data_IF_685736687958
#
_entry.id   IF_685736687958
#
_cell.length_a   1.000
_cell.length_b   1.000
_cell.length_c   1.000
_cell.angle_alpha   90.00
_cell.angle_beta   90.00
_cell.angle_gamma   90.00
#
_symmetry.space_group_name_H-M   'P 1'
#
loop_
_entity.id
_entity.type
_entity.pdbx_description
1 polymer ?
#
# COMPACT_ATOMS: atom_id res chain seq x y z
N UNK A 1 21.22 -0.07 -11.61
CA UNK A 1 21.80 -1.60 -10.46
C UNK A 1 20.47 -2.02 -9.77
N UNK A 2 19.86 -3.16 -10.31
CA UNK A 2 18.82 -3.81 -9.60
C UNK A 2 19.28 -4.62 -8.45
N UNK A 3 18.73 -3.88 -7.37
CA UNK A 3 18.84 -4.16 -5.79
C UNK A 3 17.95 -4.94 -5.15
N UNK A 4 16.82 -5.53 -5.73
CA UNK A 4 15.43 -6.23 -5.44
C UNK A 4 16.42 -7.35 -4.90
N UNK A 5 15.80 -7.68 -3.67
CA UNK A 5 16.36 -9.43 -3.14
C UNK A 5 16.16 -9.99 -4.32
N UNK A 6 16.75 -11.15 -4.69
CA UNK A 6 16.35 -12.39 -6.26
C UNK A 6 15.88 -13.45 -4.66
N UNK A 7 14.90 -14.23 -4.91
CA UNK A 7 14.13 -15.42 -4.44
C UNK A 7 13.47 -16.29 -5.54
N UNK A 8 13.38 -18.01 -5.02
CA UNK A 8 13.08 -18.55 -6.66
C UNK A 8 11.51 -18.19 -6.88
N UNK A 9 11.02 -17.35 -6.10
CA UNK A 9 9.63 -16.97 -6.92
C UNK A 9 9.15 -15.43 -6.90
N UNK A 10 10.67 -14.63 -7.65
CA UNK A 10 10.95 -13.80 -8.12
C UNK A 10 11.47 -14.01 -9.50
N UNK A 11 10.76 -13.90 -10.97
CA UNK A 11 11.41 -13.86 -12.27
C UNK A 11 12.21 -13.19 -12.72
N UNK A 12 13.46 -13.31 -13.22
CA UNK A 12 14.35 -12.70 -13.81
C UNK A 12 13.89 -12.23 -14.82
N UNK A 13 14.21 -10.96 -15.23
CA UNK A 13 13.78 -9.96 -16.42
C UNK A 13 15.22 -10.36 -17.21
N UNK A 14 14.95 -10.51 -18.67
CA UNK A 14 16.30 -11.08 -19.57
C UNK A 14 16.86 -9.47 -19.83
N UNK A 15 17.43 -9.77 -20.73
CA UNK A 15 18.49 -8.51 -21.02
C UNK A 15 17.31 -7.21 -21.49
N UNK A 16 16.48 -7.46 -22.35
CA UNK A 16 15.89 -6.66 -23.05
C UNK A 16 14.69 -6.37 -21.95
N UNK A 17 13.77 -6.86 -21.53
CA UNK A 17 13.07 -6.78 -20.29
C UNK A 17 13.80 -5.97 -19.49
N UNK A 18 14.77 -6.19 -18.94
CA UNK A 18 15.77 -5.06 -17.72
C UNK A 18 15.64 -3.50 -18.41
N UNK A 19 15.96 -3.92 -19.56
CA UNK A 19 16.47 -2.42 -20.04
C UNK A 19 14.91 -1.87 -20.12
N UNK A 20 14.62 -2.23 -20.20
CA UNK A 20 12.45 -1.55 -20.59
C UNK A 20 12.25 -1.12 -19.34
N UNK A 21 12.29 -2.13 -17.88
CA UNK A 21 12.32 -1.94 -16.70
C UNK A 21 12.60 -0.49 -16.16
N UNK A 22 14.40 -0.73 -16.40
CA UNK A 22 15.51 0.55 -15.89
C UNK A 22 14.82 1.72 -16.82
N UNK A 23 14.56 1.78 -18.51
CA UNK A 23 14.02 2.98 -18.52
C UNK A 23 12.94 3.68 -18.47
N UNK A 24 11.97 2.88 -18.23
CA UNK A 24 10.31 3.20 -17.33
C UNK A 24 10.75 3.92 -15.61
N UNK A 25 11.73 3.18 -15.17
CA UNK A 25 12.07 3.41 -13.70
C UNK A 25 12.71 5.04 -14.01
N UNK A 26 13.93 4.98 -14.52
CA UNK A 26 14.61 6.29 -14.84
C UNK A 26 13.66 7.65 -15.22
N UNK A 27 12.89 7.47 -16.31
CA UNK A 27 11.76 7.90 -16.50
C UNK A 27 10.91 8.94 -15.24
N UNK A 28 10.99 7.37 -14.37
CA UNK A 28 9.43 8.11 -13.47
C UNK A 28 10.14 9.30 -12.75
N UNK A 29 11.36 8.94 -12.20
CA UNK A 29 12.64 9.42 -11.69
C UNK A 29 12.99 10.86 -11.82
N UNK A 30 12.88 11.16 -12.98
CA UNK A 30 13.36 12.42 -13.78
C UNK A 30 11.98 12.70 -14.01
N UNK A 31 10.86 12.65 -13.83
CA UNK A 31 9.44 12.88 -13.54
C UNK A 31 9.06 13.43 -12.19
N UNK A 32 9.39 13.03 -11.55
CA UNK A 32 9.54 13.51 -10.26
C UNK A 32 10.07 14.17 -9.83
N UNK A 33 11.23 14.21 -9.90
CA UNK A 33 12.55 15.40 -9.72
C UNK A 33 12.38 16.51 -10.19
N UNK A 34 11.76 16.39 -11.77
CA UNK A 34 12.13 18.04 -12.30
C UNK A 34 10.66 18.14 -12.61
N UNK A 35 9.69 17.40 -13.50
CA UNK A 35 8.25 17.78 -14.01
C UNK A 35 7.56 18.02 -13.35
N UNK A 36 7.04 17.45 -11.88
CA UNK A 36 6.38 17.33 -10.70
C UNK A 36 6.26 19.04 -10.34
N UNK A 37 7.35 19.42 -9.82
CA UNK A 37 7.14 20.39 -9.12
C UNK A 37 7.30 21.77 -9.94
N UNK A 38 7.14 21.63 -11.52
CA UNK A 38 6.96 22.30 -12.74
C UNK A 38 5.22 22.95 -12.41
N UNK A 39 4.03 22.01 -11.54
CA UNK A 39 3.36 21.95 -11.29
C UNK A 39 2.89 23.16 -10.69
N UNK A 40 3.50 22.90 -9.20
CA UNK A 40 3.54 24.37 -7.93
C UNK A 40 3.94 25.78 -8.71
N UNK A 41 4.91 25.39 -9.26
CA UNK A 41 5.23 26.67 -10.42
C UNK A 41 4.61 27.51 -11.47
N UNK A 42 3.77 26.75 -12.19
CA UNK A 42 2.86 26.98 -13.05
C UNK A 42 1.57 27.64 -12.06
N UNK A 43 1.47 26.97 -11.11
CA UNK A 43 0.06 27.32 -10.15
C UNK A 43 0.71 28.69 -9.90
N UNK A 44 1.86 28.69 -8.98
CA UNK A 44 2.49 30.16 -8.44
C UNK A 44 1.95 31.15 -9.29
N UNK A 45 2.63 31.09 -10.55
CA UNK A 45 3.03 32.26 -11.64
C UNK A 45 1.75 32.54 -12.69
N UNK A 46 0.71 31.70 -12.47
CA UNK A 46 -0.13 31.95 -13.07
C UNK A 46 -1.29 31.23 -12.91
N UNK A 47 -1.87 30.05 -12.63
CA UNK A 47 -3.11 29.78 -12.84
C UNK A 47 -4.27 29.97 -11.71
N UNK A 48 -3.40 30.57 -10.37
CA UNK A 48 -3.97 31.21 -9.03
C UNK A 48 -4.48 32.28 -9.64
N UNK A 49 -3.92 33.47 -10.28
CA UNK A 49 -4.26 34.47 -10.70
C UNK A 49 -5.44 34.57 -11.45
N UNK A 50 -5.46 33.47 -12.25
CA UNK A 50 -6.57 33.40 -13.49
C UNK A 50 -8.38 33.14 -12.37
N UNK A 51 -7.98 32.38 -11.11
CA UNK A 51 -8.94 32.27 -10.33
C UNK A 51 -9.26 33.59 -9.83
N UNK A 52 -8.30 34.00 -9.32
CA UNK A 52 -8.31 35.50 -8.57
C UNK A 52 -9.18 36.47 -9.18
N UNK A 53 -8.66 36.65 -10.42
CA UNK A 53 -9.66 37.52 -11.11
C UNK A 53 -11.11 37.40 -12.21
N UNK A 54 -11.12 35.87 -11.91
CA UNK A 54 -12.81 35.26 -11.82
C UNK A 54 -13.41 35.31 -10.54
N UNK A 55 -12.64 35.12 -9.31
CA UNK A 55 -13.91 35.13 -8.08
C UNK A 55 -12.96 35.98 -7.04
N UNK A 56 -12.52 37.03 -7.53
CA UNK A 56 -12.38 38.01 -6.22
C UNK A 56 -11.11 37.72 -5.13
N UNK A 57 -10.94 36.11 -4.71
CA UNK A 57 -10.29 35.54 -3.94
C UNK A 57 -9.32 34.36 -4.63
N UNK A 58 -8.51 34.05 -3.84
CA UNK A 58 -7.59 33.31 -4.01
C UNK A 58 -8.31 31.58 -4.04
N UNK A 59 -7.82 30.12 -4.77
CA UNK A 59 -8.33 29.20 -4.08
C UNK A 59 -7.90 28.32 -2.46
N UNK A 60 -9.92 28.01 -2.41
CA UNK A 60 -9.52 27.77 -0.62
C UNK A 60 -9.48 26.04 -0.12
N UNK A 61 -9.54 25.47 -1.55
CA UNK A 61 -10.18 24.47 -1.52
C UNK A 61 -8.96 23.18 -2.42
N UNK A 62 -8.86 21.77 -2.85
CA UNK A 62 -7.96 21.32 -3.30
C UNK A 62 -8.89 21.41 -4.87
N UNK A 63 -10.28 21.70 -4.71
CA UNK A 63 -11.54 21.53 -5.96
C UNK A 63 -11.14 22.90 -6.92
N UNK A 64 -11.03 23.84 -6.29
CA UNK A 64 -10.52 25.14 -6.47
C UNK A 64 -9.66 25.30 -7.38
N UNK A 65 -8.48 24.47 -6.77
CA UNK A 65 -7.16 24.50 -7.80
C UNK A 65 -7.09 23.84 -8.91
N UNK A 66 -8.41 22.36 -9.05
CA UNK A 66 -8.33 21.59 -9.92
C UNK A 66 -9.15 22.08 -11.46
N UNK A 67 -9.94 23.05 -10.40
CA UNK A 67 -10.95 23.77 -11.58
C UNK A 67 -10.31 24.77 -12.79
N UNK A 68 -9.05 25.19 -12.38
CA UNK A 68 -8.12 26.03 -12.83
C UNK A 68 -6.72 25.04 -13.57
N UNK A 69 -5.85 24.54 -12.97
CA UNK A 69 -5.20 23.54 -12.81
C UNK A 69 -5.20 22.79 -14.22
N UNK A 70 -6.43 21.79 -14.24
CA UNK A 70 -7.00 20.83 -14.93
C UNK A 70 -7.34 21.17 -16.53
N UNK A 71 -7.07 22.95 -16.62
CA UNK A 71 -7.26 23.34 -18.14
C UNK A 71 -5.70 23.41 -18.41
N UNK A 72 -4.66 23.56 -17.75
CA UNK A 72 -2.94 23.84 -17.45
C UNK A 72 -2.50 23.07 -18.57
N UNK A 73 -1.97 23.33 -19.73
CA UNK A 73 -1.81 22.32 -20.26
C UNK A 73 0.00 21.88 -19.80
N UNK A 74 0.54 22.86 -19.00
CA UNK A 74 1.72 21.77 -18.36
C UNK A 74 1.38 20.71 -17.64
N UNK A 75 0.16 20.95 -16.85
CA UNK A 75 -0.50 19.79 -15.83
C UNK A 75 -1.01 18.47 -16.34
N UNK A 76 -1.66 18.53 -17.67
CA UNK A 76 -2.34 17.97 -18.81
C UNK A 76 -1.34 17.42 -19.42
N UNK A 77 0.11 17.76 -19.47
CA UNK A 77 1.27 16.93 -19.98
C UNK A 77 2.08 15.95 -18.99
N UNK A 78 1.89 16.85 -18.17
CA UNK A 78 2.67 16.04 -16.99
C UNK A 78 1.57 14.73 -16.09
N UNK A 79 0.49 14.97 -16.25
CA UNK A 79 -0.59 14.00 -15.91
C UNK A 79 -0.71 12.95 -17.00
N UNK A 80 -1.04 13.14 -18.40
CA UNK A 80 -0.69 12.34 -18.96
C UNK A 80 0.40 11.13 -19.14
N UNK A 81 1.93 12.02 -19.01
CA UNK A 81 2.65 11.44 -19.07
C UNK A 81 3.29 10.41 -17.94
N UNK A 82 2.82 10.94 -16.78
CA UNK A 82 2.47 10.11 -15.63
C UNK A 82 1.72 9.21 -15.80
N UNK A 83 0.77 8.98 -16.31
CA UNK A 83 -0.13 7.73 -16.25
C UNK A 83 0.05 6.75 -17.15
N UNK A 84 0.43 7.58 -18.22
CA UNK A 84 1.44 6.42 -19.48
C UNK A 84 2.74 5.57 -19.10
N UNK A 85 3.41 6.27 -17.76
CA UNK A 85 4.26 5.85 -17.33
C UNK A 85 3.78 4.94 -16.35
N UNK A 86 2.95 4.76 -15.85
CA UNK A 86 2.41 3.71 -14.70
C UNK A 86 2.05 2.55 -15.93
N UNK A 87 1.06 2.62 -16.67
CA UNK A 87 1.02 1.45 -17.21
C UNK A 87 2.32 0.70 -18.26
N UNK A 88 2.80 1.53 -18.21
CA UNK A 88 4.71 1.23 -19.12
C UNK A 88 5.25 0.26 -17.63
N UNK A 89 5.18 0.87 -16.77
CA UNK A 89 5.89 -0.58 -15.28
C UNK A 89 5.08 -1.28 -15.50
N UNK A 90 3.75 -2.04 -15.67
CA UNK A 90 3.08 -2.84 -15.51
C UNK A 90 3.64 -4.02 -16.79
N UNK A 91 3.20 -3.17 -18.26
CA UNK A 91 3.48 -3.86 -19.38
C UNK A 91 5.23 -4.26 -19.07
N UNK A 92 5.86 -3.43 -18.94
CA UNK A 92 7.01 -4.42 -18.40
C UNK A 92 7.56 -5.15 -17.81
N UNK A 93 6.76 -5.10 -16.70
CA UNK A 93 6.37 -6.59 -15.79
C UNK A 93 5.95 -8.08 -16.44
N UNK A 94 4.67 -7.80 -17.01
CA UNK A 94 3.82 -8.91 -17.69
C UNK A 94 4.69 -9.26 -18.15
N UNK A 95 5.21 -8.98 -19.18
CA UNK A 95 6.07 -9.73 -20.56
C UNK A 95 7.15 -11.18 -19.54
N UNK A 96 7.63 -10.85 -18.45
CA UNK A 96 8.46 -11.37 -17.54
C UNK A 96 7.58 -12.74 -16.95
N UNK A 97 6.46 -11.73 -16.13
CA UNK A 97 6.09 -12.82 -15.72
C UNK A 97 5.34 -14.15 -16.50
N UNK A 98 4.75 -13.98 -17.76
CA UNK A 98 3.72 -14.34 -18.56
C UNK A 98 4.97 -15.27 -19.21
N UNK A 99 6.50 -14.90 -19.54
CA UNK A 99 7.12 -16.14 -19.86
C UNK A 99 7.92 -17.28 -19.01
N UNK A 100 7.22 -16.83 -17.51
CA UNK A 100 7.92 -17.58 -16.60
C UNK A 100 6.57 -17.94 -15.89
N UNK A 101 5.44 -18.34 -16.41
CA UNK A 101 4.29 -18.40 -15.40
C UNK A 101 4.35 -20.05 -15.10
N UNK A 102 4.67 -20.78 -15.62
CA UNK A 102 4.26 -22.08 -15.59
C UNK A 102 5.88 -22.47 -14.80
N UNK A 103 7.17 -22.06 -15.02
CA UNK A 103 7.67 -22.29 -14.18
C UNK A 103 8.09 -21.47 -12.38
N UNK A 104 7.19 -20.36 -12.58
CA UNK A 104 7.03 -20.26 -11.57
C UNK A 104 6.04 -20.67 -10.51
N UNK A 105 4.73 -21.12 -11.08
CA UNK A 105 3.53 -22.29 -10.71
C UNK A 105 4.31 -23.48 -9.84
N UNK A 106 5.38 -23.78 -11.00
CA UNK A 106 5.86 -25.28 -10.80
C UNK A 106 6.87 -25.18 -9.34
N UNK A 107 7.69 -23.93 -9.43
CA UNK A 107 8.33 -23.62 -7.99
C UNK A 107 7.61 -23.37 -6.89
N UNK A 108 6.20 -22.75 -7.23
CA UNK A 108 5.04 -22.28 -6.04
C UNK A 108 4.92 -23.56 -5.04
N UNK A 109 4.58 -24.82 -6.26
CA UNK A 109 4.19 -25.90 -5.71
C UNK A 109 4.88 -26.79 -5.02
N UNK A 110 6.26 -27.10 -5.73
CA UNK A 110 7.38 -27.84 -4.91
C UNK A 110 7.79 -26.92 -3.53
N UNK A 111 7.78 -25.60 -3.60
CA UNK A 111 8.00 -25.03 -2.45
C UNK A 111 7.45 -25.19 -1.15
N UNK A 112 5.66 -24.96 -1.48
CA UNK A 112 4.81 -25.43 -1.22
C UNK A 112 4.63 -26.96 -0.40
N UNK A 113 5.19 -27.71 -1.19
CA UNK A 113 5.21 -29.47 -0.97
C UNK A 113 6.57 -29.80 0.16
N UNK A 114 7.54 -28.78 -0.27
CA UNK A 114 8.56 -29.31 0.63
C UNK A 114 8.26 -28.31 2.21
N UNK A 115 7.58 -27.50 1.89
CA UNK A 115 7.24 -26.38 3.52
C UNK A 115 8.52 -26.03 4.06
N UNK A 116 9.68 -26.00 3.32
CA UNK A 116 11.27 -25.51 4.60
C UNK A 116 11.22 -24.61 5.78
N UNK A 117 10.26 -23.88 5.50
CA UNK A 117 9.81 -22.59 6.77
C UNK A 117 9.14 -23.14 7.97
N UNK A 118 8.03 -24.40 7.37
CA UNK A 118 6.82 -24.94 8.40
C UNK A 118 5.64 -23.52 8.70
N UNK A 119 5.61 -22.70 7.01
CA UNK A 119 4.50 -21.62 7.09
C UNK A 119 3.14 -22.46 7.22
N UNK A 120 2.17 -22.00 7.16
CA UNK A 120 0.93 -22.45 6.49
C UNK A 120 0.01 -21.53 5.44
N UNK A 121 -0.86 -22.10 4.31
CA UNK A 121 -2.01 -21.50 3.79
C UNK A 121 -2.96 -22.45 3.88
N UNK A 122 -4.15 -21.23 3.87
CA UNK A 122 -5.36 -21.59 3.92
C UNK A 122 -6.34 -20.74 2.83
N UNK A 123 -6.67 -21.35 2.17
CA UNK A 123 -7.39 -20.99 1.07
C UNK A 123 -9.19 -21.27 1.32
N UNK A 124 -10.04 -20.14 0.91
CA UNK A 124 -11.53 -20.84 0.97
C UNK A 124 -11.67 -20.34 -0.63
N UNK A 125 -12.10 -21.18 -1.42
CA UNK A 125 -12.70 -20.59 -2.64
C UNK A 125 -13.97 -20.56 -2.82
N UNK A 126 -14.67 -20.56 -1.23
CA UNK A 126 -16.57 -19.94 -1.85
C UNK A 126 -16.00 -18.48 -0.69
N UNK A 127 -14.70 -18.12 -0.44
CA UNK A 127 -15.09 -16.76 -0.56
C UNK A 127 -15.49 -15.45 -1.12
N UNK A 128 -16.22 -14.92 -0.94
CA UNK A 128 -17.20 -13.65 -1.96
C UNK A 128 -16.04 -12.41 -1.98
N UNK A 129 -15.00 -12.32 -2.93
CA UNK A 129 -14.44 -11.04 -3.19
C UNK A 129 -15.12 -9.81 -3.15
N UNK A 130 -15.01 -8.69 -2.68
CA UNK A 130 -15.74 -7.35 -2.70
C UNK A 130 -15.78 -7.01 -3.79
N UNK A 131 -16.87 -6.48 -4.23
CA UNK A 131 -17.30 -5.80 -5.09
C UNK A 131 -16.16 -4.57 -5.53
N UNK A 132 -15.89 -4.21 -4.96
CA UNK A 132 -14.88 -2.46 -4.57
C UNK A 132 -13.28 -2.94 -4.97
N UNK A 133 -13.11 -4.70 -4.91
CA UNK A 133 -11.62 -5.13 -5.20
C UNK A 133 -11.61 -5.58 -6.73
N UNK A 134 -12.69 -5.70 -6.76
CA UNK A 134 -12.83 -6.29 -9.14
C UNK A 134 -13.54 -5.16 -9.29
N UNK A 135 -14.05 -4.21 -9.14
CA UNK A 135 -14.19 -2.99 -9.57
C UNK A 135 -13.63 -2.62 -10.99
N UNK A 136 -12.38 -2.37 -10.60
CA UNK A 136 -11.27 -1.99 -11.70
C UNK A 136 -10.02 -2.29 -11.41
N UNK A 137 -9.14 -2.16 -12.10
CA UNK A 137 -7.70 -2.66 -12.16
C UNK A 137 -6.79 -1.16 -11.59
N UNK A 138 -7.30 -1.62 -9.92
CA UNK A 138 -6.26 -0.80 -9.00
C UNK A 138 -5.04 -0.65 -9.57
N UNK A 139 -4.02 1.03 -9.58
CA UNK A 139 -2.92 1.21 -9.92
C UNK A 139 -2.38 1.05 -11.54
N UNK A 140 -3.70 0.74 -12.06
CA UNK A 140 -3.81 0.77 -13.47
C UNK A 140 -2.69 -1.23 -14.12
N UNK A 141 -3.12 -1.81 -12.69
CA UNK A 141 -2.15 -3.37 -12.28
C UNK A 141 -3.14 -4.52 -13.16
N UNK A 142 -2.91 -4.90 -14.39
CA UNK A 142 -3.85 -6.02 -14.67
C UNK A 142 -4.48 -7.25 -14.10
N UNK A 143 -5.48 -7.44 -14.00
CA UNK A 143 -6.14 -8.29 -13.13
C UNK A 143 -6.25 -7.71 -12.19
N UNK A 144 -6.05 -6.15 -11.71
CA UNK A 144 -6.29 -5.70 -10.10
C UNK A 144 -5.34 -6.47 -9.12
N UNK A 145 -5.92 -6.24 -7.82
CA UNK A 145 -5.29 -7.41 -6.67
C UNK A 145 -6.34 -8.90 -6.71
N UNK A 146 -7.24 -8.47 -7.21
CA UNK A 146 -7.97 -9.96 -6.94
C UNK A 146 -7.68 -11.56 -8.06
N UNK A 147 -6.81 -10.49 -9.34
CA UNK A 147 -6.81 -11.39 -10.44
C UNK A 147 -7.72 -12.07 -11.44
N UNK A 148 -7.49 -12.50 -12.09
CA UNK A 148 -8.21 -13.09 -13.28
C UNK A 148 -8.42 -14.72 -13.36
N UNK A 149 -7.40 -15.73 -12.26
CA UNK A 149 -7.82 -17.10 -12.12
C UNK A 149 -7.09 -17.31 -10.65
N UNK A 150 -7.92 -17.46 -9.86
CA UNK A 150 -7.69 -18.08 -8.16
C UNK A 150 -6.80 -19.11 -8.14
N UNK A 151 -6.88 -20.05 -9.37
CA UNK A 151 -5.82 -21.30 -9.44
C UNK A 151 -4.59 -21.00 -9.08
N UNK A 152 -3.99 -19.94 -9.47
CA UNK A 152 -2.55 -19.41 -10.05
C UNK A 152 -1.63 -18.62 -8.57
N UNK A 153 -1.14 -18.15 -9.56
CA UNK A 153 -0.18 -17.05 -9.06
C UNK A 153 0.58 -15.83 -8.85
N UNK A 154 0.04 -15.39 -10.47
CA UNK A 154 0.54 -14.81 -11.16
C UNK A 154 0.66 -13.09 -10.67
N UNK A 155 -0.60 -12.73 -10.02
CA UNK A 155 -0.84 -11.48 -9.13
C UNK A 155 0.43 -11.24 -8.41
N UNK A 156 0.71 -12.13 -8.18
CA UNK A 156 1.61 -12.07 -6.83
C UNK A 156 3.26 -11.19 -7.21
N UNK A 157 3.76 -12.46 -8.04
CA UNK A 157 5.34 -11.68 -8.61
C UNK A 157 5.13 -10.57 -9.48
N UNK A 158 3.92 -10.40 -10.17
CA UNK A 158 3.30 -9.13 -11.03
C UNK A 158 3.30 -7.91 -9.76
N UNK A 159 2.52 -7.87 -8.79
CA UNK A 159 2.78 -6.99 -7.71
C UNK A 159 4.43 -6.65 -7.02
N UNK A 160 4.85 -8.16 -6.30
CA UNK A 160 5.88 -7.88 -6.31
C UNK A 160 7.48 -6.67 -6.71
N UNK A 161 6.94 -7.58 -8.15
CA UNK A 161 8.87 -6.91 -9.58
C UNK A 161 7.63 -5.41 -9.74
N UNK A 162 6.46 -5.26 -9.76
CA UNK A 162 5.92 -4.12 -10.55
C UNK A 162 5.74 -2.75 -8.95
N UNK A 163 5.88 -3.51 -7.85
CA UNK A 163 5.58 -2.43 -6.79
C UNK A 163 7.37 -1.87 -6.66
N UNK A 164 8.11 -2.43 -7.10
CA UNK A 164 9.61 -2.24 -6.57
C UNK A 164 9.88 -1.49 -7.57
N UNK A 165 9.57 -1.08 -8.72
CA UNK A 165 9.52 -0.27 -9.86
C UNK A 165 9.12 0.59 -9.72
N UNK A 166 8.14 0.93 -9.34
CA UNK A 166 6.91 1.81 -9.01
C UNK A 166 7.39 2.84 -7.99
N UNK A 167 7.74 2.02 -7.00
CA UNK A 167 8.24 3.32 -5.48
C UNK A 167 9.68 3.62 -6.10
N UNK A 168 10.44 3.13 -7.07
CA UNK A 168 12.05 2.86 -7.87
C UNK A 168 12.83 2.13 -6.40
N UNK A 169 12.63 1.23 -5.76
CA UNK A 169 13.09 0.46 -5.01
C UNK A 169 13.54 0.89 -3.19
N UNK A 170 12.43 2.10 -3.35
CA UNK A 170 12.56 3.13 -2.39
C UNK A 170 12.29 2.49 -0.96
N UNK A 171 11.33 1.29 -0.92
CA UNK A 171 10.44 0.11 0.14
C UNK A 171 11.63 -1.00 0.45
N UNK A 172 13.21 -1.00 0.18
CA UNK A 172 13.70 -1.62 0.05
C UNK A 172 13.82 -2.78 -0.86
N UNK A 173 14.76 -3.37 -0.33
CA UNK A 173 14.96 -4.85 -1.30
C UNK A 173 13.92 -5.96 -1.34
N UNK A 174 12.99 -5.81 -0.67
CA UNK A 174 11.89 -6.86 -0.45
C UNK A 174 10.65 -6.07 -0.26
N UNK A 175 10.33 -5.04 -0.47
CA UNK A 175 8.91 -3.77 -0.52
C UNK A 175 8.61 -3.74 0.84
N UNK A 176 9.65 -3.88 1.90
CA UNK A 176 8.86 -3.97 3.29
C UNK A 176 9.41 -2.95 4.01
N UNK A 177 10.11 -1.44 3.62
CA UNK A 177 10.60 -0.81 4.46
C UNK A 177 8.99 0.29 4.94
N UNK A 178 7.97 -0.16 4.23
CA UNK A 178 7.11 0.27 5.34
C UNK A 178 6.34 -0.05 6.37
N UNK A 179 6.78 -1.22 6.61
CA UNK A 179 6.66 -1.81 8.21
C UNK A 179 7.89 -1.70 9.32
N UNK A 180 8.99 -1.28 9.03
CA UNK A 180 9.69 -0.60 9.89
C UNK A 180 9.82 0.73 10.10
N UNK A 181 8.63 1.40 9.41
CA UNK A 181 8.14 2.75 9.47
C UNK A 181 7.32 2.72 10.83
N UNK A 182 6.19 1.61 10.54
CA UNK A 182 4.96 1.58 11.57
C UNK A 182 5.35 0.90 12.50
N UNK A 183 6.79 0.48 12.73
CA UNK A 183 7.14 0.08 14.03
C UNK A 183 8.01 0.79 14.62
N UNK A 184 8.71 2.05 14.14
CA UNK A 184 9.43 3.16 14.75
C UNK A 184 7.90 3.74 15.33
N UNK A 185 6.92 4.02 14.67
CA UNK A 185 6.09 4.75 15.46
C UNK A 185 5.13 4.01 16.36
N UNK A 186 4.56 2.84 16.06
CA UNK A 186 4.41 1.85 17.26
C UNK A 186 5.38 1.97 18.53
N UNK A 187 6.55 1.92 18.68
CA UNK A 187 7.62 2.13 19.86
C UNK A 187 7.68 3.07 20.40
N UNK A 188 7.09 4.01 19.63
CA UNK A 188 6.96 5.43 19.84
C UNK A 188 5.61 5.65 21.30
N UNK A 189 5.02 5.11 20.60
CA UNK A 189 3.37 4.85 21.09
C UNK A 189 3.12 4.00 22.05
N UNK A 190 4.41 3.05 21.70
CA UNK A 190 3.71 2.22 23.08
C UNK A 190 5.07 1.23 23.13
N UNK A 191 6.42 2.13 24.06
CA UNK A 191 7.76 1.48 23.71
C UNK A 191 7.39 0.38 25.03
N UNK A 192 8.50 -0.61 24.56
CA UNK A 192 8.55 -2.32 24.96
C UNK A 192 7.66 -3.14 24.27
N UNK A 193 6.50 -2.58 23.33
CA UNK A 193 5.26 -3.40 23.19
C UNK A 193 6.46 -4.63 22.03
N UNK A 194 5.47 -5.67 23.17
CA UNK A 194 5.84 -7.11 22.03
C UNK A 194 4.97 -8.10 21.73
N UNK A 195 4.11 -8.22 21.08
CA UNK A 195 3.11 -8.81 20.62
C UNK A 195 3.88 -10.19 20.44
N UNK A 196 2.34 -11.66 20.78
CA UNK A 196 2.58 -12.72 20.65
C UNK A 196 2.15 -13.19 19.35
N UNK A 197 0.56 -12.50 19.30
CA UNK A 197 0.14 -12.67 17.94
C UNK A 197 -0.03 -11.53 17.33
N UNK A 198 -0.45 -11.67 15.68
CA UNK A 198 0.17 -10.34 15.14
C UNK A 198 -0.68 -11.15 13.87
N UNK A 199 -1.78 -10.00 13.77
CA UNK A 199 -2.35 -10.26 12.23
C UNK A 199 -2.32 -9.08 11.41
N UNK A 200 -1.89 -9.46 10.38
CA UNK A 200 -1.48 -8.95 9.00
C UNK A 200 -2.89 -8.29 8.04
N UNK A 201 -3.65 -7.38 8.20
CA UNK A 201 -5.08 -7.48 7.25
C UNK A 201 -4.41 -7.09 5.70
N UNK A 202 -4.80 -7.46 4.80
CA UNK A 202 -4.76 -6.98 2.95
C UNK A 202 -3.15 -7.52 2.90
N UNK A 203 -2.75 -8.61 3.49
CA UNK A 203 -0.95 -8.35 3.53
C UNK A 203 -0.41 -8.25 1.80
N UNK A 204 -1.30 -9.36 1.14
CA UNK A 204 -1.03 -9.14 -0.27
C UNK A 204 0.38 -10.48 -0.61
N UNK A 205 0.94 -9.88 -0.80
CA UNK A 205 2.12 -10.43 -1.40
C UNK A 205 3.25 -11.44 0.11
N UNK A 206 2.56 -10.74 0.99
CA UNK A 206 3.61 -10.59 2.60
C UNK A 206 4.39 -9.85 2.61
N UNK A 207 4.70 -8.83 2.27
CA UNK A 207 5.72 -8.31 1.99
C UNK A 207 5.31 -7.09 3.74
N UNK A 208 4.75 -7.00 3.96
CA UNK A 208 4.21 -6.46 5.59
C UNK A 208 4.73 -7.80 6.58
N UNK A 209 3.73 -9.30 6.16
CA UNK A 209 3.73 -9.96 7.16
C UNK A 209 5.11 -10.42 7.91
N UNK A 210 5.87 -10.81 6.80
CA UNK A 210 7.43 -11.65 6.66
C UNK A 210 8.22 -10.37 7.79
N UNK A 211 7.97 -8.97 7.58
CA UNK A 211 9.10 -8.28 8.96
C UNK A 211 8.65 -8.41 9.69
N UNK A 212 7.32 -8.71 9.95
CA UNK A 212 6.67 -8.80 11.10
C UNK A 212 7.23 -10.12 12.14
N UNK A 213 7.24 -10.99 11.54
CA UNK A 213 7.93 -12.17 12.23
C UNK A 213 9.65 -12.36 12.41
N UNK A 214 10.15 -11.74 11.43
CA UNK A 214 11.25 -11.05 11.70
C UNK A 214 11.85 -10.34 12.84
N UNK A 215 10.63 -8.85 13.17
CA UNK A 215 11.08 -8.33 14.28
C UNK A 215 10.28 -8.78 15.70
N UNK A 216 9.94 -9.64 15.46
CA UNK A 216 8.70 -10.48 16.59
C UNK A 216 9.05 -11.94 16.59
N UNK A 217 10.23 -12.88 16.61
CA UNK A 217 10.47 -14.00 15.90
C UNK A 217 9.71 -15.36 16.95
N UNK A 218 9.53 -14.69 18.24
CA UNK A 218 8.50 -15.76 18.74
C UNK A 218 6.96 -15.31 18.86
N UNK A 219 6.63 -14.50 17.97
CA UNK A 219 5.41 -14.60 17.60
C UNK A 219 4.48 -15.15 16.57
N UNK A 220 3.50 -15.35 16.60
CA UNK A 220 2.44 -16.01 15.55
C UNK A 220 2.33 -14.67 14.92
N UNK A 221 2.42 -15.40 13.52
CA UNK A 221 2.23 -13.74 12.48
C UNK A 221 1.16 -14.56 11.44
N UNK A 222 0.04 -13.96 11.33
CA UNK A 222 -1.02 -14.37 10.44
C UNK A 222 -1.05 -13.30 9.26
N UNK A 223 -1.06 -13.41 8.22
CA UNK A 223 -1.32 -12.46 7.09
C UNK A 223 -2.73 -13.07 6.26
N UNK A 224 -3.63 -11.58 6.21
CA UNK A 224 -5.08 -12.28 5.39
C UNK A 224 -4.94 -11.16 4.09
N UNK A 225 -5.93 -11.71 3.38
CA UNK A 225 -5.88 -11.41 2.38
C UNK A 225 -7.32 -12.07 0.86
N UNK A 226 -8.07 -11.18 0.56
CA UNK A 226 -9.08 -11.45 -0.11
C UNK A 226 -8.67 -12.12 -1.43
N UNK A 227 -7.20 -12.44 -1.60
CA UNK A 227 -6.55 -12.62 -3.12
C UNK A 227 -5.89 -14.33 -3.34
N UNK A 228 -6.68 -14.92 -3.28
CA UNK A 228 -6.49 -16.30 -3.63
C UNK A 228 -4.81 -16.52 -3.99
N UNK A 229 -4.93 -16.06 -5.48
CA UNK A 229 -3.55 -15.45 -6.51
C UNK A 229 -2.45 -14.98 -5.62
N UNK A 230 -2.41 -13.65 -4.87
CA UNK A 230 -1.58 -13.14 -3.92
C UNK A 230 -0.93 -13.91 -2.81
N UNK A 231 -2.20 -14.70 -1.90
CA UNK A 231 -1.62 -15.52 -1.18
C UNK A 231 -0.73 -17.07 -1.36
N UNK A 232 -1.09 -17.22 -2.54
CA UNK A 232 -0.31 -18.84 -3.09
C UNK A 232 1.20 -18.34 -3.43
N UNK A 233 1.43 -17.13 -3.55
CA UNK A 233 2.61 -16.74 -3.94
C UNK A 233 2.92 -15.94 -2.53
N UNK A 234 2.54 -15.46 -1.78
CA UNK A 234 3.20 -15.19 -0.21
C UNK A 234 3.60 -15.88 0.39
N UNK A 235 2.43 -17.19 0.04
CA UNK A 235 3.33 -18.24 1.06
C UNK A 235 4.36 -18.85 0.20
N UNK A 236 4.40 -19.21 -1.14
CA UNK A 236 5.82 -19.13 -1.51
C UNK A 236 6.71 -19.02 -1.20
N UNK A 237 6.67 -17.69 -1.52
CA UNK A 237 7.63 -16.37 -0.87
C UNK A 237 8.05 -16.40 0.36
N UNK A 238 7.38 -16.91 1.14
CA UNK A 238 8.00 -16.68 2.90
C UNK A 238 8.61 -17.77 2.83
N UNK A 239 8.39 -19.16 2.81
CA UNK A 239 8.81 -20.47 2.56
C UNK A 239 10.22 -20.49 2.10
N UNK A 240 10.73 -19.81 1.04
CA UNK A 240 11.52 -19.36 -0.17
C UNK A 240 12.32 -18.51 0.70
N UNK A 241 12.44 -17.52 1.83
CA UNK A 241 12.72 -16.60 2.49
C UNK A 241 12.81 -17.47 3.96
N UNK A 242 13.04 -18.66 3.80
CA UNK A 242 13.13 -19.36 5.71
C UNK A 242 12.07 -18.58 6.71
N UNK A 243 10.95 -17.93 6.22
CA UNK A 243 10.16 -17.50 7.59
C UNK A 243 8.91 -17.91 7.69
N UNK A 244 8.82 -18.53 8.78
CA UNK A 244 7.30 -19.23 8.74
C UNK A 244 6.15 -18.34 9.33
N UNK A 245 5.32 -17.56 8.06
CA UNK A 245 3.88 -17.62 8.91
C UNK A 245 3.00 -18.16 7.98
N UNK A 246 1.81 -17.59 8.55
CA UNK A 246 0.51 -18.27 8.52
C UNK A 246 -0.41 -17.43 7.38
N UNK A 247 -0.82 -18.09 5.79
CA UNK A 247 -1.17 -16.87 5.51
C UNK A 247 -2.99 -17.66 4.63
N UNK A 248 -4.20 -17.01 5.28
CA UNK A 248 -5.21 -16.63 5.31
C UNK A 248 -6.49 -16.52 4.66
N UNK A 249 -6.94 -17.04 3.50
CA UNK A 249 -7.96 -15.96 2.41
C UNK A 249 -9.08 -15.36 3.57
N UNK A 250 -9.56 -14.09 3.73
CA UNK A 250 -10.14 -13.75 5.09
C UNK A 250 -10.37 -12.35 3.84
N UNK A 251 -12.05 -11.70 4.19
CA UNK A 251 -12.14 -10.74 4.33
C UNK A 251 -12.01 -9.96 5.31
N UNK A 252 -11.06 -8.74 5.83
CA UNK A 252 -10.66 -7.65 6.86
C UNK A 252 -12.08 -7.25 7.18
N UNK A 253 -13.01 -7.14 6.65
CA UNK A 253 -14.33 -6.64 7.02
C UNK A 253 -14.75 -7.48 8.52
N UNK A 254 -14.76 -8.64 7.93
CA UNK A 254 -15.39 -9.63 8.91
C UNK A 254 -14.45 -11.33 8.82
N UNK A 255 -13.84 -11.67 9.74
CA UNK A 255 -12.54 -12.41 9.96
C UNK A 255 -13.64 -13.99 10.59
N UNK A 256 -13.43 -14.90 10.16
CA UNK A 256 -13.81 -16.10 11.38
C UNK A 256 -12.63 -16.32 12.53
N UNK A 257 -11.73 -15.43 13.11
CA UNK A 257 -11.23 -15.41 14.16
C UNK A 257 -11.96 -14.83 14.86
N UNK A 258 -11.39 -15.85 16.51
CA UNK A 258 -11.90 -16.05 17.53
C UNK A 258 -12.24 -13.71 18.19
N UNK A 259 -12.99 -13.62 19.04
CA UNK A 259 -12.62 -12.24 20.13
C UNK A 259 -11.68 -12.60 20.58
N UNK A 260 -10.91 -11.51 20.64
CA UNK A 260 -9.42 -11.24 21.20
C UNK A 260 -7.93 -12.06 20.85
N UNK A 261 -8.47 -12.76 19.63
CA UNK A 261 -7.28 -13.93 19.28
C UNK A 261 -6.00 -13.21 19.05
N UNK A 262 -6.00 -11.96 18.62
CA UNK A 262 -4.44 -11.02 18.53
C UNK A 262 -4.04 -9.93 19.54
N UNK A 263 -2.84 -9.83 19.60
CA UNK A 263 -1.96 -8.77 20.72
C UNK A 263 -1.71 -7.36 19.78
N UNK A 264 -1.44 -7.86 18.23
CA UNK A 264 -1.49 -7.01 17.26
C UNK A 264 -2.32 -7.32 16.12
N UNK A 265 -3.23 -5.70 15.55
CA UNK A 265 -3.78 -6.03 14.28
C UNK A 265 -2.92 -4.84 13.61
N UNK A 266 -2.59 -5.03 12.63
CA UNK A 266 -2.18 -3.84 11.79
C UNK A 266 -2.39 -4.39 10.02
N UNK A 267 -2.27 -3.33 9.20
CA UNK A 267 -2.03 -3.29 7.64
C UNK A 267 -0.98 -2.26 7.00
N UNK A 268 -1.01 -2.50 6.44
CA UNK A 268 -0.41 -1.87 5.78
C UNK A 268 -0.52 -1.42 3.55
N UNK A 269 -1.24 0.01 3.63
CA UNK A 269 -1.89 0.47 2.62
C UNK A 269 -3.23 -0.17 2.15
N UNK A 270 -3.93 -0.74 3.18
CA UNK A 270 -5.48 -1.13 2.81
C UNK A 270 -6.28 -0.54 2.73
N UNK A 271 -6.69 0.47 3.76
CA UNK A 271 -7.61 1.13 4.23
C UNK A 271 -8.02 1.88 3.03
N UNK A 272 -6.96 2.82 2.32
CA UNK A 272 -7.37 3.51 0.84
C UNK A 272 -8.02 2.62 -0.08
N UNK A 273 -7.77 1.45 -0.28
CA UNK A 273 -8.12 0.75 -1.50
C UNK A 273 -9.82 -0.04 -0.77
N UNK A 274 -10.22 0.62 0.26
CA UNK A 274 -11.77 0.18 0.83
C UNK A 274 -12.66 0.75 0.42
N UNK A 275 -13.77 0.63 0.58
CA UNK A 275 -15.08 1.14 0.16
C UNK A 275 -15.27 2.11 1.62
N UNK A 276 -16.03 3.17 1.40
CA UNK A 276 -16.66 4.04 2.58
C UNK A 276 -17.30 3.67 3.71
N UNK A 277 -18.51 2.09 2.97
CA UNK A 277 -18.90 1.29 4.16
C UNK A 277 -18.19 -0.09 4.34
N UNK A 278 -17.13 -0.33 3.55
CA UNK A 278 -15.94 -1.59 3.92
C UNK A 278 -15.00 -0.40 5.52
N UNK A 279 -14.68 -0.02 5.24
CA UNK A 279 -13.68 1.17 6.54
C UNK A 279 -13.74 0.75 7.87
N UNK A 280 -15.06 1.10 8.53
CA UNK A 280 -15.68 0.98 9.79
C UNK A 280 -15.77 0.05 10.12
N UNK A 281 -16.17 -1.42 9.27
CA UNK A 281 -16.19 -3.03 9.67
C UNK A 281 -14.67 -3.09 9.95
N UNK A 282 -13.82 -2.90 9.07
CA UNK A 282 -12.69 -3.12 9.43
C UNK A 282 -12.09 -2.34 10.55
N UNK A 283 -12.35 -1.97 10.80
CA UNK A 283 -12.20 -1.23 12.27
C UNK A 283 -13.02 -1.38 13.21
N UNK A 284 -13.96 -2.16 12.89
CA UNK A 284 -14.70 -2.51 14.29
C UNK A 284 -14.25 -4.09 14.45
N UNK A 285 -13.45 -4.48 13.37
CA UNK A 285 -13.07 -5.82 13.39
C UNK A 285 -11.73 -5.87 13.96
N UNK A 286 -10.84 -4.91 13.89
CA UNK A 286 -9.36 -4.73 14.11
C UNK A 286 -9.66 -4.88 15.56
N UNK A 287 -10.69 -4.09 16.58
CA UNK A 287 -11.31 -3.72 17.45
C UNK A 287 -11.62 -4.93 18.20
N UNK A 288 -12.47 -5.74 17.30
CA UNK A 288 -12.70 -7.76 17.53
C UNK A 288 -11.97 -8.47 17.97
N UNK A 289 -11.07 -8.16 17.23
CA UNK A 289 -10.03 -9.46 17.51
C UNK A 289 -8.93 -8.84 18.31
N UNK A 290 -8.89 -8.15 19.35
CA UNK A 290 -7.68 -7.20 19.97
C UNK A 290 -7.95 -8.03 21.14
N UNK A 291 -7.03 -9.06 21.63
CA UNK A 291 -7.37 -9.55 23.47
C UNK A 291 -7.03 -7.81 23.95
N UNK A 292 -7.46 -7.78 25.38
CA UNK A 292 -7.48 -6.46 26.05
C UNK A 292 -6.15 -6.18 26.51
N UNK A 293 -5.70 -4.69 26.03
CA UNK A 293 -5.04 -3.93 26.26
C UNK A 293 -3.81 -4.61 24.57
N UNK A 294 -4.92 -4.80 23.23
CA UNK A 294 -3.87 -5.30 22.21
C UNK A 294 -3.53 -3.76 21.70
N UNK A 295 -3.18 -3.75 20.52
CA UNK A 295 -2.79 -2.44 19.45
C UNK A 295 -3.28 -2.93 18.63
N UNK A 296 -4.49 -1.59 17.86
CA UNK A 296 -4.77 -1.51 16.32
C UNK A 296 -3.41 -0.44 15.80
N UNK A 297 -2.78 -0.67 14.17
CA UNK A 297 -2.38 0.04 14.07
C UNK A 297 -2.19 -0.24 12.51
N UNK A 298 -2.60 0.61 11.98
CA UNK A 298 -2.78 0.68 10.12
C UNK A 298 -2.18 1.69 9.75
N UNK A 299 -1.17 1.56 8.62
CA UNK A 299 -0.33 2.51 7.88
C UNK A 299 -1.36 2.60 6.61
N UNK A 300 -1.31 4.02 6.12
CA UNK A 300 -1.73 4.74 4.92
C UNK A 300 -1.25 5.59 4.22
N UNK A 301 -2.09 5.74 3.46
CA UNK A 301 -1.48 7.29 2.18
C UNK A 301 -1.67 8.71 3.48
N UNK A 302 -0.83 9.84 2.74
CA UNK A 302 -0.99 10.81 3.65
C UNK A 302 -2.40 11.53 3.27
N UNK A 303 -2.49 11.84 4.90
CA UNK A 303 -3.94 12.67 4.83
C UNK A 303 -3.75 13.86 4.20
N UNK A 304 -4.41 14.71 3.17
CA UNK A 304 -4.44 15.90 2.60
C UNK A 304 -5.15 17.01 3.13
N UNK A 305 -5.90 16.80 4.22
CA UNK A 305 -7.00 18.26 4.79
C UNK A 305 -6.21 18.97 5.52
N UNK A 306 -4.66 18.95 5.89
CA UNK A 306 -3.91 19.58 6.55
C UNK A 306 -2.74 20.48 5.63
N UNK A 307 -2.90 19.64 3.99
CA UNK A 307 -1.69 20.35 3.08
C UNK A 307 -3.00 21.87 2.97
N UNK A 308 -1.96 22.48 2.04
CA UNK A 308 -2.07 23.86 1.58
C UNK A 308 -2.79 23.49 0.07
N UNK A 309 -4.07 23.83 -0.61
CA UNK A 309 -4.70 23.61 -1.79
C UNK A 309 -3.68 23.16 -2.87
N UNK A 310 -2.58 23.98 -3.03
CA UNK A 310 -2.16 22.86 -4.57
C UNK A 310 -1.57 22.04 -3.93
N UNK A 311 -0.81 21.52 -3.06
CA UNK A 311 -0.28 20.28 -2.32
C UNK A 311 -1.50 18.94 -2.26
N UNK A 312 -2.52 19.66 -1.73
CA UNK A 312 -3.75 18.55 -1.82
C UNK A 312 -4.22 18.40 -3.12
N UNK A 313 -4.08 19.45 -4.13
CA UNK A 313 -4.70 18.80 -5.58
C UNK A 313 -3.74 17.68 -5.87
N UNK A 314 -1.90 18.32 -6.00
CA UNK A 314 -1.05 17.35 -6.21
C UNK A 314 -1.49 16.01 -6.03
N UNK A 315 -1.09 16.31 -4.50
CA UNK A 315 -1.13 14.66 -3.77
C UNK A 315 -2.48 13.88 -4.07
N UNK A 316 -3.77 14.49 -4.62
CA UNK A 316 -4.79 13.29 -5.53
C UNK A 316 -5.39 13.02 -6.01
N UNK A 317 -3.54 13.10 -7.23
CA UNK A 317 -3.67 12.78 -8.82
C UNK A 317 -4.27 11.55 -8.77
N UNK A 318 -3.81 10.41 -7.89
CA UNK A 318 -3.78 8.65 -8.11
C UNK A 318 -5.67 8.49 -8.28
N UNK A 319 -6.22 9.06 -7.14
CA UNK A 319 -7.08 9.16 -7.39
C UNK A 319 -8.34 8.93 -8.58
N UNK A 320 -8.17 9.84 -9.38
CA UNK A 320 -8.65 10.17 -10.79
C UNK A 320 -7.48 9.38 -11.78
N UNK A 321 -6.31 9.07 -11.93
CA UNK A 321 -6.22 8.82 -12.83
C UNK A 321 -4.97 7.37 -12.80
N UNK A 322 -4.95 6.87 -11.36
CA UNK A 322 -4.81 5.40 -10.95
C UNK A 322 -5.51 4.66 -10.84
N UNK A 323 -6.93 4.89 -10.73
CA UNK A 323 -7.92 3.77 -10.60
C UNK A 323 -7.66 3.70 -9.11
N UNK A 324 -7.13 4.66 -8.13
CA UNK A 324 -7.59 4.72 -6.60
C UNK A 324 -8.96 5.26 -6.22
N UNK A 325 -9.92 4.49 -6.67
CA UNK A 325 -11.34 4.82 -6.59
C UNK A 325 -11.72 5.59 -4.76
N UNK A 326 -11.27 4.98 -3.99
CA UNK A 326 -11.65 4.98 -2.37
C UNK A 326 -10.38 6.16 -2.12
N UNK A 327 -9.30 6.53 -2.37
CA UNK A 327 -7.89 6.81 -1.23
C UNK A 327 -8.53 8.37 -0.86
N UNK A 328 -9.49 8.79 -1.65
CA UNK A 328 -9.80 10.59 -1.02
C UNK A 328 -10.70 10.34 -0.08
N UNK A 329 -11.48 8.87 1.06
CA UNK A 329 -12.61 8.71 1.90
C UNK A 329 -11.17 8.55 2.70
N UNK A 330 -9.89 8.21 2.90
CA UNK A 330 -8.95 8.07 3.70
C UNK A 330 -8.19 9.73 3.90
N UNK A 331 -7.69 9.99 2.63
CA UNK A 331 -7.05 11.49 2.64
C UNK A 331 -7.91 12.67 3.13
N UNK A 332 -9.31 12.83 3.20
CA UNK A 332 -10.08 13.78 3.59
C UNK A 332 -10.82 13.42 4.92
N UNK A 333 -10.90 11.96 5.44
CA UNK A 333 -11.30 11.44 7.12
C UNK A 333 -10.90 11.91 7.88
N UNK A 334 -11.64 12.25 9.11
CA UNK A 334 -10.89 12.15 10.54
C UNK A 334 -11.05 10.92 10.74
N UNK A 335 -10.05 10.06 10.73
CA UNK A 335 -9.54 8.81 11.30
C UNK A 335 -9.78 8.38 12.45
N UNK A 336 -9.28 8.88 13.34
CA UNK A 336 -9.64 9.25 14.88
C UNK A 336 -11.14 9.00 15.11
N UNK A 337 -11.66 9.85 14.54
CA UNK A 337 -13.21 10.29 14.42
C UNK A 337 -14.17 8.86 13.89
N UNK A 338 -13.72 8.19 12.62
CA UNK A 338 -14.27 7.16 12.20
C UNK A 338 -13.98 6.04 12.86
N UNK A 339 -12.83 5.87 13.62
CA UNK A 339 -12.64 4.52 14.46
C UNK A 339 -13.35 4.57 15.78
N UNK A 340 -13.72 6.25 16.66
CA UNK A 340 -14.46 5.81 17.16
C UNK A 340 -16.06 5.80 16.87
N UNK A 341 -16.57 6.51 15.87
CA UNK A 341 -17.72 5.94 14.95
C UNK A 341 -17.60 4.28 15.16
N UNK A 342 -16.70 3.45 14.85
CA UNK A 342 -16.36 2.25 14.53
C UNK A 342 -16.49 1.70 16.36
N UNK A 343 -16.51 2.49 17.07
CA UNK A 343 -16.85 1.63 18.67
C UNK A 343 -15.43 1.86 19.68
N UNK A 344 -14.37 2.61 18.72
CA UNK A 344 -13.19 2.53 19.59
C UNK A 344 -13.29 3.57 20.64
N UNK A 345 -12.33 3.59 21.74
CA UNK A 345 -12.53 4.54 22.54
C UNK A 345 -11.54 6.03 22.08
N UNK A 346 -11.56 7.04 23.13
CA UNK A 346 -11.28 8.27 22.09
C UNK A 346 -9.46 8.26 22.55
N UNK A 347 -9.05 7.09 22.60
CA UNK A 347 -7.55 7.39 22.78
C UNK A 347 -6.86 6.84 21.44
N UNK A 348 -7.60 6.48 20.04
CA UNK A 348 -7.48 6.44 18.87
C UNK A 348 -6.60 7.53 18.50
N UNK A 349 -5.44 7.78 17.62
CA UNK A 349 -4.45 8.94 17.74
C UNK A 349 -4.35 8.79 15.85
N UNK A 350 -4.21 9.38 14.97
CA UNK A 350 -3.68 9.21 14.08
C UNK A 350 -2.31 10.21 14.11
N UNK A 351 -0.57 9.36 13.40
CA UNK A 351 0.34 9.51 13.65
C UNK A 351 0.82 9.88 11.96
N UNK A 352 1.67 10.80 12.11
CA UNK A 352 2.67 10.80 10.86
C UNK A 352 3.74 10.08 10.85
N UNK A 353 3.40 9.39 9.57
CA UNK A 353 4.75 8.72 9.56
C UNK A 353 5.76 9.63 8.20
N UNK A 354 6.89 9.67 8.36
CA UNK A 354 7.69 9.88 6.96
C UNK A 354 9.09 9.28 6.43
N UNK A 355 8.46 8.90 5.42
CA UNK A 355 9.74 8.01 4.93
C UNK A 355 10.50 8.94 3.95
N UNK A 356 11.45 8.64 4.27
CA UNK A 356 13.30 9.18 3.84
C UNK A 356 14.30 8.65 3.75
N UNK A 357 14.67 8.52 2.43
CA UNK A 357 15.90 7.65 1.91
C UNK A 357 16.88 6.69 3.32
N UNK A 358 16.45 5.74 3.97
CA UNK A 358 17.12 4.53 4.07
C UNK A 358 16.56 5.27 6.03
N UNK A 359 16.18 6.26 6.78
CA UNK A 359 15.79 6.47 7.80
C UNK A 359 14.65 6.67 8.55
N UNK A 360 14.13 6.11 9.72
CA UNK A 360 12.80 6.62 10.48
C UNK A 360 12.86 7.40 10.90
N UNK A 361 12.32 8.66 9.96
CA UNK A 361 12.06 10.02 11.02
C UNK A 361 10.80 10.30 11.21
N UNK A 362 10.39 10.35 12.75
CA UNK A 362 9.41 10.79 13.17
C UNK A 362 9.41 12.60 13.05
N UNK A 363 8.18 12.69 12.78
CA UNK A 363 8.32 14.47 12.60
C UNK A 363 8.80 15.44 14.13
N UNK A 364 9.45 15.91 14.37
CA UNK A 364 9.22 16.89 15.53
C UNK A 364 8.31 18.39 14.51
N UNK A 365 7.34 19.34 15.68
CA UNK A 365 6.54 20.22 15.06
C UNK A 365 6.74 21.13 14.09
N UNK A 366 8.16 21.42 14.11
CA UNK A 366 9.13 22.79 13.65
C UNK A 366 9.29 22.72 12.08
N UNK A 367 9.14 21.41 11.30
CA UNK A 367 9.34 20.89 10.27
C UNK A 367 8.55 21.58 9.08
N UNK A 368 8.41 22.16 7.82
CA UNK A 368 7.44 22.70 6.89
C UNK A 368 6.81 21.78 6.62
N UNK A 369 5.06 21.61 6.61
CA UNK A 369 4.20 20.65 6.60
C UNK A 369 4.89 19.88 5.29
N UNK A 370 4.99 18.49 5.35
CA UNK A 370 5.59 17.74 4.17
C UNK A 370 4.42 17.03 4.10
N UNK A 371 4.26 15.91 2.73
CA UNK A 371 3.07 14.86 2.74
C UNK A 371 3.78 13.96 3.90
N UNK A 372 3.07 13.68 4.48
CA UNK A 372 3.30 12.44 5.67
C UNK A 372 2.49 11.20 5.35
N UNK A 373 3.27 9.63 5.10
CA UNK A 373 2.04 8.67 5.39
C UNK A 373 1.13 9.08 6.70
N UNK A 374 0.40 8.15 6.79
CA UNK A 374 -0.40 8.15 8.09
C UNK A 374 -0.32 7.17 8.44
N UNK A 375 -0.31 7.01 10.22
CA UNK A 375 -0.71 5.35 10.89
C UNK A 375 -1.79 5.76 12.24
N UNK A 376 -3.33 4.95 11.41
CA UNK A 376 -4.24 5.24 12.92
C UNK A 376 -3.46 3.75 13.94
N UNK A 377 -3.07 4.46 14.78
CA UNK A 377 -3.12 3.75 16.06
C UNK A 377 -4.07 3.55 17.53
N UNK A 378 -4.34 2.42 17.91
CA UNK A 378 -5.68 2.46 18.60
C UNK A 378 -4.95 1.49 19.88
N UNK A 379 -5.44 1.29 21.14
CA UNK A 379 -5.21 0.34 22.25
C UNK A 379 -6.75 0.21 22.47
N UNK A 380 -7.06 -1.44 22.57
CA UNK A 380 -8.43 -2.42 23.27
C UNK A 380 -8.45 -2.16 24.92
#
# INVERSE_FOLDING_TARGET
MDMQLQHPMLPRANRDEAARQDFVTALRGHMQATLMPGNQAVYEARTKHLFAAENGRLPANRREVASVMKQEPYYQFWSALQRVSQQAIWDSVTDTIDRDHDALNSAANRIAAENPAGGTLSLNPNLPVPDYVTAADIHLMPGGYAGDNAADMRQGPLYDRGLYLYLGGRCGPENDGLVYLLKGVLEKCKSGFSPKRILDMGCTIGNSTVPWKRLFPDAEVTGIDVSATALRYAHARAEALGVPVSFVQANAELTQFEDGAFDLVTSSLLLHETSAKALPRILAESRRLLAPGGVMAHFDVPQVRELDPPQAFLASWEEENNNENFAHIIREMDLPLAAQGAGWPTNVVSQPAVAMTGDVYVRNDDSPRQVCWTVLIGQA
#
